data_IF_913221735491
#
_entry.id   IF_913221735491
#
_cell.length_a   1.000
_cell.length_b   1.000
_cell.length_c   1.000
_cell.angle_alpha   90.00
_cell.angle_beta   90.00
_cell.angle_gamma   90.00
#
_symmetry.space_group_name_H-M   'P 1'
#
loop_
_entity.id
_entity.type
_entity.pdbx_description
1 polymer ?
#
# COMPACT_ATOMS: atom_id res chain seq x y z
N UNK A 1 -10.45 21.80 2.30
CA UNK A 1 -8.87 21.93 2.13
C UNK A 1 -8.49 20.80 1.05
N UNK A 2 -7.94 20.65 0.17
CA UNK A 2 -8.02 19.78 -1.21
C UNK A 2 -6.85 18.69 -0.21
N UNK A 3 -7.73 17.93 -0.49
CA UNK A 3 -7.04 16.59 0.07
C UNK A 3 -6.18 16.23 -0.89
N UNK A 4 -4.53 16.49 -0.90
CA UNK A 4 -3.54 15.79 -2.39
C UNK A 4 -3.69 14.11 -1.94
N UNK A 5 -3.95 13.52 -3.04
CA UNK A 5 -3.81 12.00 -3.13
C UNK A 5 -2.79 11.51 -3.15
N UNK A 6 -1.98 10.78 -2.42
CA UNK A 6 -0.83 10.20 -3.16
C UNK A 6 -0.66 8.94 -3.40
N UNK A 7 0.27 8.53 -4.40
CA UNK A 7 0.91 7.13 -4.02
C UNK A 7 2.82 7.50 -4.45
N UNK A 8 2.95 5.58 -4.34
CA UNK A 8 4.49 5.47 -5.03
C UNK A 8 4.36 5.56 -6.14
N UNK A 9 5.35 6.18 -6.84
CA UNK A 9 5.56 5.66 -8.42
C UNK A 9 6.85 5.07 -8.49
N UNK A 10 6.85 3.84 -9.33
CA UNK A 10 8.13 3.33 -9.80
C UNK A 10 8.18 3.51 -10.91
N UNK A 11 9.35 4.31 -11.11
CA UNK A 11 10.55 4.89 -12.39
C UNK A 11 11.25 3.41 -12.77
N UNK A 12 10.84 3.55 -14.70
CA UNK A 12 11.13 2.29 -15.25
C UNK A 12 9.87 1.42 -15.39
N UNK A 13 9.18 0.78 -14.71
CA UNK A 13 7.98 0.26 -15.60
C UNK A 13 6.43 1.26 -15.11
N UNK A 14 6.89 2.70 -15.06
CA UNK A 14 5.89 3.45 -15.23
C UNK A 14 4.90 3.17 -14.12
N UNK A 15 4.91 2.26 -12.93
CA UNK A 15 3.75 1.86 -12.40
C UNK A 15 3.67 2.67 -10.96
N UNK A 16 1.81 2.66 -10.46
CA UNK A 16 1.67 3.76 -9.43
C UNK A 16 0.84 3.34 -8.52
N UNK A 17 1.18 3.10 -7.35
CA UNK A 17 0.75 2.60 -5.95
C UNK A 17 -0.10 3.45 -5.28
N UNK A 18 -1.09 3.19 -5.18
CA UNK A 18 -1.93 4.07 -4.34
C UNK A 18 -1.73 4.14 -2.94
N UNK A 19 -1.80 5.16 -2.06
CA UNK A 19 -1.30 5.17 -0.64
C UNK A 19 -2.63 5.83 0.35
N UNK A 20 -2.99 5.64 1.47
CA UNK A 20 -3.50 6.70 2.29
C UNK A 20 -3.30 7.63 2.60
N UNK A 21 -1.87 7.72 2.35
CA UNK A 21 -1.30 9.20 3.14
C UNK A 21 0.30 9.76 2.63
N UNK A 22 0.76 10.66 2.60
CA UNK A 22 2.25 11.13 1.82
C UNK A 22 3.24 10.57 2.60
N UNK A 23 2.74 10.37 4.19
CA UNK A 23 4.40 9.97 4.86
C UNK A 23 4.06 7.67 4.91
N UNK A 24 2.70 7.19 4.33
CA UNK A 24 2.79 6.10 3.77
C UNK A 24 3.69 6.11 2.44
N UNK A 25 3.12 7.14 1.75
CA UNK A 25 3.98 6.88 -0.01
C UNK A 25 5.52 6.79 0.61
N UNK A 26 6.25 7.93 1.08
CA UNK A 26 7.50 8.03 1.48
C UNK A 26 7.80 6.80 2.03
N UNK A 27 7.53 6.43 3.06
CA UNK A 27 7.88 5.26 3.89
C UNK A 27 7.85 3.78 2.75
N UNK A 28 6.68 3.28 1.90
CA UNK A 28 7.25 2.78 0.78
C UNK A 28 7.72 2.49 -0.05
N UNK A 29 7.97 3.83 -0.61
CA UNK A 29 9.40 4.13 -1.49
C UNK A 29 10.42 3.51 -1.17
N UNK A 30 11.23 4.42 0.33
CA UNK A 30 11.87 3.95 0.62
C UNK A 30 12.68 2.68 1.11
N UNK A 31 11.31 1.67 1.19
CA UNK A 31 11.65 0.41 1.69
C UNK A 31 11.54 -0.43 -0.08
N UNK A 32 10.79 0.17 -0.89
CA UNK A 32 11.33 -0.61 -2.45
C UNK A 32 13.10 -0.11 -2.68
N UNK A 33 13.52 1.09 -2.28
CA UNK A 33 14.46 1.44 -2.80
C UNK A 33 15.86 1.02 -1.79
N UNK A 34 15.42 0.48 -0.65
CA UNK A 34 16.51 -0.12 -0.03
C UNK A 34 16.49 -1.54 -0.10
N UNK A 35 15.11 -1.99 -0.71
CA UNK A 35 15.10 -3.77 -1.32
C UNK A 35 15.99 -3.36 -3.27
N UNK A 36 15.76 -2.70 -3.50
CA UNK A 36 16.42 -2.99 -4.67
C UNK A 36 18.12 -2.46 -5.00
N UNK A 37 18.29 -1.36 -3.60
CA UNK A 37 19.75 -1.34 -3.03
C UNK A 37 20.67 -2.73 -2.81
N UNK A 38 19.99 -3.45 -1.92
CA UNK A 38 20.22 -4.61 -1.13
C UNK A 38 20.44 -5.78 -2.07
N UNK A 39 19.12 -5.81 -3.43
CA UNK A 39 19.65 -6.67 -4.15
C UNK A 39 20.33 -6.66 -5.42
N UNK A 40 21.77 -7.57 -5.58
CA UNK A 40 22.70 -7.17 -6.08
C UNK A 40 22.44 -6.89 -7.48
N UNK A 41 22.47 -5.75 -7.96
CA UNK A 41 22.24 -5.22 -9.40
C UNK A 41 22.76 -5.75 -10.33
N UNK A 42 22.23 -6.73 -10.83
CA UNK A 42 23.21 -6.85 -12.33
C UNK A 42 23.84 -5.71 -13.34
N UNK A 43 24.32 -5.40 -13.41
CA UNK A 43 24.89 -3.89 -14.14
C UNK A 43 24.27 -3.90 -15.51
N UNK A 44 23.48 -4.55 -15.82
CA UNK A 44 22.55 -4.49 -16.92
C UNK A 44 21.01 -4.36 -16.33
N UNK A 45 21.10 -4.48 -15.12
CA UNK A 45 19.37 -4.26 -14.77
C UNK A 45 18.94 -2.78 -15.52
N UNK A 46 17.55 -2.27 -15.33
CA UNK A 46 16.79 -1.41 -15.57
C UNK A 46 16.75 -0.63 -14.02
N UNK A 47 17.61 0.47 -13.98
CA UNK A 47 17.55 1.57 -13.34
C UNK A 47 16.35 1.61 -12.50
N UNK A 48 15.55 1.13 -11.78
CA UNK A 48 14.25 1.37 -10.99
C UNK A 48 14.67 2.13 -9.49
N UNK A 49 13.96 3.34 -9.51
CA UNK A 49 13.18 3.83 -8.37
C UNK A 49 12.35 4.25 -8.30
N UNK A 50 11.67 4.68 -6.75
CA UNK A 50 10.61 4.26 -6.12
C UNK A 50 10.43 6.03 -5.17
N UNK A 51 9.75 6.78 -5.71
CA UNK A 51 9.28 8.24 -5.63
C UNK A 51 7.94 8.36 -5.00
N UNK A 52 8.28 9.50 -3.73
CA UNK A 52 6.37 9.31 -3.32
C UNK A 52 5.92 10.77 -4.04
N UNK A 53 4.78 10.38 -4.75
CA UNK A 53 4.07 11.52 -5.56
C UNK A 53 2.77 11.98 -5.71
N UNK A 54 2.13 12.57 -5.78
CA UNK A 54 0.99 13.09 -5.98
C UNK A 54 0.40 12.41 -7.56
N UNK A 55 -0.75 11.53 -6.81
CA UNK A 55 -1.66 10.79 -7.67
C UNK A 55 -1.90 11.68 -8.62
N UNK A 56 -1.44 11.49 -9.92
CA UNK A 56 -1.99 11.91 -11.03
C UNK A 56 -3.31 11.64 -11.82
N UNK A 57 -4.09 11.31 -11.32
CA UNK A 57 -5.48 10.42 -11.74
C UNK A 57 -6.81 11.26 -10.97
N UNK A 58 -7.74 10.74 -11.23
CA UNK A 58 -9.11 11.07 -10.49
C UNK A 58 -8.93 10.88 -9.13
N UNK A 59 -9.75 11.10 -8.28
CA UNK A 59 -10.18 10.28 -6.70
C UNK A 59 -10.67 9.31 -6.82
N UNK A 60 -11.56 9.09 -7.73
CA UNK A 60 -12.58 7.75 -8.25
C UNK A 60 -11.17 6.56 -7.89
N UNK A 61 -10.47 6.88 -9.14
CA UNK A 61 -9.73 5.80 -9.72
C UNK A 61 -8.46 5.73 -8.42
N UNK A 62 -8.12 7.00 -7.64
CA UNK A 62 -7.14 6.65 -6.46
C UNK A 62 -8.12 5.41 -5.23
N UNK A 63 -9.40 5.79 -5.23
CA UNK A 63 -10.06 4.66 -3.98
C UNK A 63 -9.94 3.31 -4.83
N UNK A 64 -10.65 2.85 -6.12
CA UNK A 64 -10.07 2.08 -6.51
C UNK A 64 -8.93 1.35 -6.43
N UNK A 65 -7.75 2.24 -6.27
CA UNK A 65 -6.34 1.85 -6.63
C UNK A 65 -6.08 1.34 -5.03
N UNK A 66 -6.57 2.19 -4.22
CA UNK A 66 -6.28 2.29 -2.70
C UNK A 66 -6.54 0.84 -2.20
N UNK A 67 -7.81 0.67 -2.80
CA UNK A 67 -8.50 -1.30 -2.56
C UNK A 67 -8.05 -2.59 -3.21
N UNK A 68 -7.30 -1.93 -4.60
CA UNK A 68 -6.97 -3.49 -5.10
C UNK A 68 -5.47 -3.64 -4.99
N UNK A 69 -4.10 -2.30 -4.38
CA UNK A 69 -3.14 -2.04 -4.26
C UNK A 69 -2.80 -2.46 -2.98
N UNK A 70 -3.56 -2.04 -1.99
CA UNK A 70 -3.71 -2.92 -0.44
C UNK A 70 -2.95 -4.06 -0.48
N UNK A 71 -3.82 -4.78 -1.30
CA UNK A 71 -3.92 -6.61 -0.78
C UNK A 71 -2.29 -7.17 -1.46
N UNK A 72 -1.70 -6.28 -2.59
CA UNK A 72 -0.77 -6.38 -3.31
C UNK A 72 0.45 -5.87 -2.35
N UNK A 73 0.56 -4.97 -2.27
CA UNK A 73 1.69 -4.31 -1.25
C UNK A 73 2.02 -5.18 -0.25
N UNK A 74 0.87 -5.94 0.72
CA UNK A 74 1.30 -7.24 1.81
C UNK A 74 1.97 -7.86 0.68
N UNK A 75 1.78 -8.38 -0.57
CA UNK A 75 2.31 -9.81 -0.84
C UNK A 75 3.87 -9.32 -1.18
N UNK A 76 3.70 -7.72 -1.29
CA UNK A 76 5.53 -7.43 -2.26
C UNK A 76 6.79 -8.11 -1.18
N UNK A 77 7.63 -8.49 -2.01
CA UNK A 77 8.46 -9.34 -1.18
C UNK A 77 9.69 -8.85 -0.24
N UNK A 78 9.95 -7.23 -0.12
CA UNK A 78 10.18 -6.62 0.43
C UNK A 78 9.48 -6.25 1.90
N UNK A 79 8.39 -6.35 2.18
CA UNK A 79 7.38 -6.19 3.04
C UNK A 79 7.61 -7.37 3.81
N UNK A 80 7.46 -9.00 2.80
CA UNK A 80 7.76 -10.02 3.84
C UNK A 80 9.70 -10.08 4.15
N UNK A 81 10.47 -9.31 3.50
CA UNK A 81 11.97 -9.26 4.01
C UNK A 81 12.00 -8.08 5.01
N UNK A 82 11.27 -7.09 5.25
CA UNK A 82 11.29 -6.52 6.60
C UNK A 82 10.26 -7.42 7.81
N UNK A 83 10.17 -8.03 7.38
CA UNK A 83 8.79 -9.23 8.72
C UNK A 83 9.75 -10.39 8.96
N UNK A 84 11.14 -10.67 7.97
CA UNK A 84 12.11 -11.58 8.67
C UNK A 84 13.39 -10.83 9.68
N UNK A 85 12.80 -10.93 10.86
CA UNK A 85 13.80 -10.67 12.04
C UNK A 85 15.21 -11.83 11.62
N UNK A 86 16.15 -10.90 11.19
CA UNK A 86 17.25 -12.00 11.31
C UNK A 86 17.47 -12.19 12.87
N UNK A 87 17.95 -13.50 12.83
CA UNK A 87 18.27 -14.15 13.88
C UNK A 87 17.53 -13.61 15.39
N UNK A 88 17.10 -14.96 15.99
CA UNK A 88 16.99 -15.50 17.01
C UNK A 88 15.84 -14.29 18.37
N UNK A 89 15.00 -15.36 18.58
CA UNK A 89 14.14 -15.53 20.20
C UNK A 89 12.72 -14.36 20.17
N UNK A 90 11.48 -14.67 20.17
CA UNK A 90 10.68 -14.51 21.37
C UNK A 90 9.71 -13.93 20.02
N UNK A 91 8.79 -14.09 19.65
CA UNK A 91 7.40 -14.71 20.77
C UNK A 91 6.68 -13.18 21.00
N UNK A 92 5.08 -13.59 20.48
CA UNK A 92 3.90 -12.74 20.89
C UNK A 92 4.30 -11.07 20.12
N UNK A 93 4.25 -10.47 18.70
CA UNK A 93 2.28 -10.22 18.92
C UNK A 93 1.93 -10.05 17.46
N UNK A 94 1.08 -10.90 17.20
CA UNK A 94 0.39 -11.04 15.77
C UNK A 94 -1.20 -11.11 16.50
N UNK A 95 -2.03 -10.17 16.33
CA UNK A 95 -3.17 -10.31 17.43
C UNK A 95 -3.77 -8.93 16.79
N UNK A 96 -3.63 -8.06 15.80
CA UNK A 96 -4.57 -6.91 15.59
C UNK A 96 -4.50 -6.30 14.05
N UNK A 97 -4.99 -7.26 13.09
CA UNK A 97 -5.79 -7.60 12.00
C UNK A 97 -7.31 -7.84 11.86
N UNK A 98 -8.20 -7.85 12.91
CA UNK A 98 -9.41 -8.05 12.29
C UNK A 98 -10.60 -7.05 13.29
N UNK A 99 -10.80 -6.26 13.05
CA UNK A 99 -12.35 -5.36 13.04
C UNK A 99 -11.77 -3.88 12.76
N UNK A 100 -12.93 -3.95 11.55
CA UNK A 100 -13.86 -2.78 11.14
C UNK A 100 -13.96 -3.22 9.48
N UNK A 101 -15.43 -4.06 10.10
CA UNK A 101 -16.67 -4.38 8.77
C UNK A 101 -17.75 -3.94 9.96
N UNK A 102 -18.54 -3.24 9.84
CA UNK A 102 -19.85 -3.38 10.25
C UNK A 102 -20.48 -1.71 10.36
N UNK A 103 -19.94 -0.96 9.68
CA UNK A 103 -21.85 0.27 9.51
C UNK A 103 -21.59 0.32 7.92
N UNK A 104 -22.61 -0.71 7.57
CA UNK A 104 -22.96 -0.45 6.25
C UNK A 104 -24.44 -0.50 6.19
N UNK A 105 -25.12 0.49 5.58
CA UNK A 105 -26.93 0.80 6.00
C UNK A 105 -27.92 -0.18 5.80
N UNK A 106 -28.81 -0.25 6.45
CA UNK A 106 -30.20 -0.57 6.00
C UNK A 106 -31.46 0.84 6.30
N UNK A 107 -31.00 0.66 4.51
CA UNK A 107 -32.42 1.19 4.17
C UNK A 107 -33.01 0.34 3.04
N UNK A 108 -34.09 -0.59 3.85
CA UNK A 108 -35.25 -0.75 2.73
C UNK A 108 -36.27 -0.81 3.95
N UNK A 109 -37.29 -0.01 3.45
CA UNK A 109 -38.66 -0.14 3.64
C UNK A 109 -39.40 -1.26 2.97
N UNK A 110 -40.48 -2.23 3.80
CA UNK A 110 -41.74 -2.29 2.99
C UNK A 110 -43.06 -2.27 4.45
N UNK A 111 -44.18 -2.02 4.31
CA UNK A 111 -45.27 -2.67 4.71
C UNK A 111 -45.52 -3.07 6.07
N UNK A 112 -46.60 -3.07 6.86
CA UNK A 112 -48.13 -2.82 6.62
C UNK A 112 -48.59 -2.67 7.79
N UNK A 113 -49.78 -2.53 8.46
CA UNK A 113 -50.94 -2.92 9.58
C UNK A 113 -51.02 -2.37 11.11
N UNK A 114 -51.94 -1.64 11.43
CA UNK A 114 -52.68 -1.78 12.50
C UNK A 114 -53.48 -0.31 11.72
#
# INVERSE_FOLDING_TARGET
MSEQLWCVHIEGPDDFIAVESEQAARREASAINAYLDGAEQDPRAPHVHASAVCWPYSAASHARALDEDHEDLQRMAHRQFAAQPDGHRGGVLSTFARRVKEMVGVAHGDRDDE
#
